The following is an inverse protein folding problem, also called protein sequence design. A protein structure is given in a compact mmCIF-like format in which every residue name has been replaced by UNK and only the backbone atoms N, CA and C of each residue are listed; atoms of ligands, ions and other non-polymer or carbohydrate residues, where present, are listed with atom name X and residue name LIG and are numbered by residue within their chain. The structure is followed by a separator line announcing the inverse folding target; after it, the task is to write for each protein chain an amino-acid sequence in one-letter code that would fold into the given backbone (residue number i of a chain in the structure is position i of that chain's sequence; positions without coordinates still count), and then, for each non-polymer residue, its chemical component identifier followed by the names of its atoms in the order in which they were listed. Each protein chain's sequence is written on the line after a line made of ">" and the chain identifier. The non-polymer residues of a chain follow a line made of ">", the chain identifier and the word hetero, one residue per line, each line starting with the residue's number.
data_IF_323298769599
#
_entry.id   IF_323298769599
#
_cell.length_a   1.000
_cell.length_b   1.000
_cell.length_c   1.000
_cell.angle_alpha   90.00
_cell.angle_beta   90.00
_cell.angle_gamma   90.00
#
_symmetry.space_group_name_H-M   'P 1'
#
loop_
_entity.id
_entity.type
_entity.pdbx_description
1 polymer ?
#
# COMPACT_ATOMS: atom_id res chain seq x y z
N UNK A 1 -12.04 8.98 -21.63
CA UNK A 1 -12.89 9.46 -20.57
C UNK A 1 -12.52 7.76 -19.94
N UNK A 2 -11.94 8.09 -18.40
CA UNK A 2 -11.61 6.84 -17.38
C UNK A 2 -12.75 6.92 -16.41
N UNK A 3 -13.59 6.08 -16.85
CA UNK A 3 -15.22 5.90 -15.48
C UNK A 3 -14.10 5.18 -14.61
N UNK A 4 -13.86 5.96 -13.29
CA UNK A 4 -13.29 5.14 -11.98
C UNK A 4 -14.63 3.94 -11.50
N UNK A 5 -13.69 2.91 -11.42
CA UNK A 5 -14.53 1.48 -10.79
C UNK A 5 -15.32 1.93 -9.43
N UNK A 6 -16.65 1.71 -9.99
CA UNK A 6 -17.69 2.41 -8.22
C UNK A 6 -17.03 1.46 -7.29
N UNK A 7 -16.18 0.19 -7.51
CA UNK A 7 -16.15 -0.24 -6.63
C UNK A 7 -14.43 0.36 -5.87
N UNK A 8 -13.97 1.16 -6.45
CA UNK A 8 -12.75 1.55 -5.79
C UNK A 8 -12.65 2.62 -4.76
N UNK A 9 -14.29 3.82 -4.97
CA UNK A 9 -14.65 4.39 -3.88
C UNK A 9 -15.23 3.82 -2.51
N UNK A 10 -15.39 2.33 -2.57
CA UNK A 10 -16.23 1.38 -1.49
C UNK A 10 -15.05 1.17 -0.55
N UNK A 11 -13.39 0.80 -1.04
CA UNK A 11 -12.56 0.21 -0.60
C UNK A 11 -11.99 1.54 0.40
N UNK A 12 -12.18 3.16 -0.41
CA UNK A 12 -11.19 4.05 0.33
C UNK A 12 -12.26 4.87 1.13
N UNK A 13 -13.82 4.75 1.20
CA UNK A 13 -14.79 4.57 2.52
C UNK A 13 -14.38 3.65 3.84
N UNK A 14 -14.13 2.41 3.23
CA UNK A 14 -14.17 1.32 4.11
C UNK A 14 -12.45 1.52 4.83
N UNK A 15 -12.02 1.68 4.72
CA UNK A 15 -10.67 2.20 4.94
C UNK A 15 -10.62 3.69 5.55
N UNK A 16 -11.20 4.42 5.37
CA UNK A 16 -11.35 5.53 6.00
C UNK A 16 -11.97 5.60 7.38
N UNK A 17 -13.04 4.91 7.67
CA UNK A 17 -13.85 4.51 8.48
C UNK A 17 -12.95 3.79 9.79
N UNK A 18 -11.83 2.19 9.15
CA UNK A 18 -11.07 1.82 10.41
C UNK A 18 -9.86 3.12 10.50
N UNK A 19 -9.52 3.54 9.75
CA UNK A 19 -8.15 4.57 10.55
C UNK A 19 -9.15 5.43 11.71
N UNK A 20 -10.07 5.87 11.39
CA UNK A 20 -10.81 6.75 12.46
C UNK A 20 -11.37 5.62 13.56
N UNK A 21 -11.79 4.93 13.32
CA UNK A 21 -11.87 3.93 14.32
C UNK A 21 -11.25 3.41 15.41
N UNK A 22 -9.57 3.48 14.58
CA UNK A 22 -8.30 3.46 15.41
C UNK A 22 -7.71 4.67 16.30
N UNK A 23 -7.97 5.68 15.64
CA UNK A 23 -7.51 7.01 16.10
C UNK A 23 -8.51 7.27 17.28
N UNK A 24 -9.66 6.93 17.52
CA UNK A 24 -10.84 6.87 18.20
C UNK A 24 -10.39 6.13 19.49
N UNK A 25 -9.88 4.70 18.99
CA UNK A 25 -9.41 3.71 20.16
C UNK A 25 -8.00 4.60 21.16
N UNK A 26 -6.90 4.87 19.85
CA UNK A 26 -5.61 5.63 20.54
C UNK A 26 -6.12 6.93 21.29
N UNK A 27 -7.05 7.80 21.03
CA UNK A 27 -7.51 9.16 21.75
C UNK A 27 -8.63 8.63 23.01
N UNK A 28 -9.40 7.88 23.17
CA UNK A 28 -10.54 7.46 23.98
C UNK A 28 -9.43 6.50 24.95
N UNK A 29 -8.40 5.44 24.61
CA UNK A 29 -7.35 5.05 25.29
C UNK A 29 -6.61 6.02 26.41
N UNK A 30 -6.50 6.94 25.86
CA UNK A 30 -5.64 8.03 26.62
C UNK A 30 -5.42 9.37 27.64
N UNK A 31 -7.59 9.17 27.06
CA UNK A 31 -8.30 10.50 27.55
C UNK A 31 -8.74 9.26 29.26
N UNK A 32 -8.97 8.10 29.16
CA UNK A 32 -9.88 7.46 30.00
C UNK A 32 -8.37 6.92 30.61
N UNK A 33 -7.22 7.05 30.12
CA UNK A 33 -6.20 6.28 30.88
C UNK A 33 -6.38 4.83 30.90
N UNK A 34 -7.07 3.76 30.00
CA UNK A 34 -7.43 2.81 29.84
C UNK A 34 -6.11 2.01 28.93
N UNK A 35 -5.18 0.94 29.99
CA UNK A 35 -4.02 0.33 28.67
C UNK A 35 -4.60 -0.90 28.13
N UNK A 36 -5.63 -1.35 28.42
CA UNK A 36 -6.32 -2.52 27.72
C UNK A 36 -6.24 -1.94 26.20
N UNK A 37 -7.31 -0.51 25.62
CA UNK A 37 -7.89 0.38 24.93
C UNK A 37 -6.19 0.66 24.13
N UNK A 38 -5.00 1.20 24.83
CA UNK A 38 -4.29 1.86 24.54
C UNK A 38 -3.36 1.16 23.72
N UNK A 39 -3.25 -0.51 24.42
CA UNK A 39 -2.42 -1.84 23.70
C UNK A 39 -2.88 -1.48 22.67
N UNK A 40 -5.19 -2.21 22.34
CA UNK A 40 -5.84 -2.32 20.95
C UNK A 40 -5.15 -1.29 20.00
N UNK A 41 -5.04 -0.51 20.54
CA UNK A 41 -4.58 0.74 19.62
C UNK A 41 -3.10 0.48 18.84
N UNK A 42 -2.32 -0.11 19.34
CA UNK A 42 -1.17 -0.21 19.56
C UNK A 42 -0.93 -1.42 18.16
N UNK A 43 -1.89 -2.53 19.02
CA UNK A 43 -1.79 -3.60 18.11
C UNK A 43 -1.73 -3.50 16.62
N UNK A 44 -3.29 -2.66 16.77
CA UNK A 44 -3.75 -2.39 15.19
C UNK A 44 -3.05 -1.67 14.23
N UNK A 45 -2.59 -0.65 15.15
CA UNK A 45 -1.86 0.43 14.15
C UNK A 45 -0.23 -0.67 13.55
N UNK A 46 0.21 -1.03 14.82
CA UNK A 46 1.33 -2.21 14.12
C UNK A 46 0.83 -3.09 12.91
N UNK A 47 -0.53 -3.84 13.13
CA UNK A 47 -0.50 -4.60 11.89
C UNK A 47 -0.81 -4.15 10.74
N UNK A 48 -1.45 -2.20 10.77
CA UNK A 48 -1.73 -2.14 9.77
C UNK A 48 -0.19 -1.35 8.99
N UNK A 49 0.46 -0.82 9.77
CA UNK A 49 2.18 -0.87 9.22
C UNK A 49 2.96 -2.13 8.38
N UNK A 50 2.58 -3.10 9.41
CA UNK A 50 2.96 -4.66 8.17
C UNK A 50 2.34 -4.76 7.14
N UNK A 51 1.23 -4.12 6.91
CA UNK A 51 0.33 -4.34 5.47
C UNK A 51 0.66 -3.31 5.10
N UNK A 52 0.86 -1.92 4.92
CA UNK A 52 1.71 -1.22 4.16
C UNK A 52 3.34 -1.51 3.81
N UNK A 53 3.87 -1.72 4.65
CA UNK A 53 4.89 -2.60 4.16
C UNK A 53 5.19 -3.39 3.37
N UNK A 54 4.09 -4.75 3.32
CA UNK A 54 4.04 -5.86 2.55
C UNK A 54 3.15 -5.17 0.99
N UNK A 55 2.51 -4.24 0.98
CA UNK A 55 1.79 -3.63 0.04
C UNK A 55 3.02 -2.98 -0.68
N UNK A 56 4.08 -2.20 -0.34
CA UNK A 56 4.68 -1.50 -0.73
C UNK A 56 5.99 -2.43 -1.23
N UNK A 57 6.42 -3.18 -0.67
CA UNK A 57 7.20 -4.76 -1.53
C UNK A 57 6.45 -5.03 -2.63
N UNK A 58 4.86 -5.16 -2.50
CA UNK A 58 4.50 -6.55 -3.97
C UNK A 58 4.27 -5.25 -4.68
N UNK A 59 4.10 -4.04 -4.44
CA UNK A 59 3.72 -2.70 -5.77
C UNK A 59 5.38 -2.94 -6.52
N UNK A 60 6.46 -3.12 -6.21
CA UNK A 60 7.66 -3.52 -7.21
C UNK A 60 7.26 -4.66 -7.86
N UNK A 61 6.49 -5.15 -7.75
CA UNK A 61 6.60 -6.82 -8.23
C UNK A 61 5.44 -6.94 -9.10
N UNK A 62 4.73 -5.92 -9.09
CA UNK A 62 3.22 -6.17 -10.11
C UNK A 62 3.35 -5.47 -11.24
N UNK A 63 4.55 -6.27 -12.31
CA UNK A 63 4.67 -5.47 -13.65
C UNK A 63 3.66 -5.77 -15.08
N UNK A 64 2.56 -6.67 -14.29
CA UNK A 64 1.87 -7.19 -15.39
C UNK A 64 0.82 -6.86 -16.19
N UNK A 65 0.20 -5.57 -15.74
CA UNK A 65 -0.61 -4.95 -16.53
C UNK A 65 -0.13 -3.53 -17.65
N UNK A 66 0.55 -3.13 -18.58
CA UNK A 66 1.43 -2.81 -19.02
C UNK A 66 0.84 -3.42 -20.60
N UNK A 67 0.69 -2.09 -21.25
CA UNK A 67 0.76 -2.56 -22.45
C UNK A 67 2.20 -2.53 -23.41
N UNK A 68 2.61 -3.63 -22.78
CA UNK A 68 4.12 -3.84 -23.33
C UNK A 68 4.48 -5.37 -24.08
N UNK A 69 5.50 -5.29 -24.28
CA UNK A 69 5.50 -6.54 -25.03
C UNK A 69 7.42 -7.39 -24.49
N UNK A 70 7.25 -8.72 -23.80
CA UNK A 70 8.78 -8.93 -23.43
C UNK A 70 9.01 -8.47 -22.18
N UNK A 71 10.39 -8.25 -21.60
CA UNK A 71 11.30 -7.59 -20.75
C UNK A 71 11.39 -6.18 -21.31
N UNK A 72 12.31 -6.48 -22.41
CA UNK A 72 13.01 -5.13 -23.15
C UNK A 72 12.26 -5.06 -24.69
N UNK A 73 11.85 -6.22 -25.30
CA UNK A 73 11.11 -6.16 -26.11
C UNK A 73 10.46 -7.13 -26.69
N UNK A 74 9.50 -7.28 -27.53
CA UNK A 74 9.09 -8.26 -28.10
C UNK A 74 9.74 -9.65 -28.83
N UNK A 75 11.31 -9.42 -28.92
CA UNK A 75 11.93 -10.52 -29.99
C UNK A 75 12.78 -11.39 -28.07
N UNK A 76 12.63 -10.76 -26.86
CA UNK A 76 12.48 -12.06 -26.12
C UNK A 76 11.78 -13.10 -26.08
N UNK A 77 10.89 -13.17 -26.78
CA UNK A 77 9.79 -14.32 -27.20
C UNK A 77 10.47 -15.40 -28.74
N UNK A 78 10.41 -16.34 -28.27
CA UNK A 78 10.29 -17.29 -29.55
C UNK A 78 8.96 -17.40 -30.75
N UNK A 79 7.90 -16.91 -29.48
CA UNK A 79 6.72 -16.75 -30.02
C UNK A 79 5.46 -15.99 -29.14
N UNK A 80 5.57 -14.62 -30.24
CA UNK A 80 4.74 -13.84 -29.18
C UNK A 80 3.15 -13.88 -28.58
N UNK A 81 2.85 -13.74 -27.24
CA UNK A 81 1.96 -14.32 -26.61
C UNK A 81 1.16 -13.61 -26.65
N UNK A 82 -0.85 -14.04 -26.49
CA UNK A 82 -1.76 -12.65 -26.81
C UNK A 82 -1.67 -11.65 -26.02
N UNK A 83 -1.06 -11.70 -24.69
CA UNK A 83 -1.20 -10.66 -24.35
C UNK A 83 -0.04 -9.04 -24.40
N UNK A 84 0.57 -9.32 -24.97
CA UNK A 84 1.59 -8.46 -26.03
C UNK A 84 0.69 -7.67 -27.28
N UNK A 85 -0.72 -8.25 -27.75
CA UNK A 85 -1.12 -8.04 -28.67
C UNK A 85 -2.79 -7.30 -28.76
N UNK A 86 -2.50 -6.34 -29.32
CA UNK A 86 -3.90 -5.78 -29.06
C UNK A 86 -4.90 -6.46 -29.80
N UNK A 87 -4.46 -7.36 -30.40
CA UNK A 87 -6.01 -8.36 -31.23
C UNK A 87 -6.27 -9.49 -30.23
N UNK A 88 -5.15 -9.57 -29.09
CA UNK A 88 -5.66 -10.95 -28.07
C UNK A 88 -5.32 -12.00 -28.82
N UNK A 89 -4.27 -12.15 -30.26
CA UNK A 89 -4.36 -13.38 -30.76
C UNK A 89 -2.90 -13.63 -30.49
N UNK A 90 -2.26 -14.70 -30.11
CA UNK A 90 -1.23 -15.19 -30.55
C UNK A 90 -0.02 -15.24 -31.87
N UNK A 91 1.17 -14.62 -31.39
CA UNK A 91 1.77 -14.83 -33.14
C UNK A 91 1.45 -13.51 -33.72
N UNK A 92 1.59 -12.46 -33.25
CA UNK A 92 0.53 -11.12 -34.09
C UNK A 92 1.82 -10.31 -34.62
N UNK A 93 1.48 -9.50 -35.22
CA UNK A 93 2.32 -8.93 -36.64
C UNK A 93 2.79 -7.56 -35.87
N UNK A 94 1.75 -7.24 -34.95
CA UNK A 94 1.50 -5.74 -34.34
C UNK A 94 1.82 -6.03 -32.81
N UNK A 95 3.04 -6.48 -32.17
CA UNK A 95 3.50 -6.74 -30.68
C UNK A 95 3.26 -4.90 -30.02
N UNK A 96 3.17 -4.79 -28.84
CA UNK A 96 3.38 -3.68 -28.26
C UNK A 96 5.07 -3.37 -28.27
N UNK A 97 5.20 -2.09 -28.74
CA UNK A 97 6.90 -1.80 -29.47
C UNK A 97 7.87 -1.44 -28.19
N UNK A 98 6.90 -1.32 -26.68
CA UNK A 98 7.72 -0.89 -25.96
C UNK A 98 8.10 -1.83 -24.71
N UNK A 99 9.00 -2.51 -24.11
CA UNK A 99 9.44 -3.52 -23.46
C UNK A 99 8.44 -3.20 -21.93
N UNK A 100 7.90 -3.85 -21.05
CA UNK A 100 7.57 -4.06 -20.00
C UNK A 100 8.52 -3.28 -18.83
N UNK A 101 9.88 -4.06 -18.78
CA UNK A 101 10.35 -3.16 -17.66
C UNK A 101 10.34 -1.84 -17.83
N UNK A 102 10.70 -1.10 -19.17
CA UNK A 102 10.55 0.44 -19.71
C UNK A 102 9.43 0.91 -19.32
N UNK A 103 8.04 0.49 -19.78
CA UNK A 103 6.78 0.73 -19.26
C UNK A 103 6.63 0.55 -17.91
N UNK A 104 6.98 -0.06 -17.09
CA UNK A 104 6.89 0.04 -15.69
C UNK A 104 7.04 0.87 -15.27
N UNK A 105 8.78 1.18 -15.68
CA UNK A 105 9.72 2.36 -14.95
C UNK A 105 8.75 3.70 -15.35
N UNK A 106 8.21 4.15 -16.39
CA UNK A 106 7.65 5.37 -16.51
C UNK A 106 6.35 5.02 -16.05
N UNK A 107 5.52 4.03 -15.91
CA UNK A 107 4.37 4.69 -14.89
C UNK A 107 4.52 5.17 -13.63
N UNK A 108 6.06 4.48 -13.10
CA UNK A 108 5.84 4.30 -11.72
C UNK A 108 6.82 5.53 -11.39
N UNK A 109 7.45 5.96 -12.53
CA UNK A 109 8.48 7.19 -12.21
C UNK A 109 7.77 8.64 -11.54
N UNK A 110 6.88 8.78 -12.46
CA UNK A 110 5.83 10.38 -11.92
C UNK A 110 5.06 10.24 -10.47
N UNK A 111 5.02 9.02 -10.11
CA UNK A 111 4.19 9.07 -8.78
C UNK A 111 4.61 8.08 -7.70
N UNK A 112 6.06 8.01 -7.57
CA UNK A 112 7.32 7.36 -7.22
C UNK A 112 7.50 7.72 -6.21
N UNK A 113 8.21 8.93 -6.46
CA UNK A 113 9.09 9.94 -5.71
C UNK A 113 7.76 10.38 -4.62
N UNK A 114 6.80 10.71 -5.27
CA UNK A 114 5.77 11.54 -3.95
C UNK A 114 5.06 10.28 -3.20
N UNK A 115 4.53 9.34 -4.08
CA UNK A 115 3.85 8.17 -3.00
C UNK A 115 5.16 7.66 -2.23
N UNK A 116 6.66 7.49 -2.41
CA UNK A 116 7.53 7.01 -1.64
C UNK A 116 7.53 8.27 -0.42
N UNK A 117 7.82 9.01 -0.34
CA UNK A 117 7.71 10.14 0.72
C UNK A 117 6.95 9.90 1.32
N UNK A 118 5.40 10.52 1.08
CA UNK A 118 4.15 10.01 1.42
C UNK A 118 4.44 8.38 2.54
N UNK A 119 4.21 7.44 1.75
CA UNK A 119 4.70 6.55 2.78
C UNK A 119 5.60 6.33 3.58
N UNK A 120 7.03 7.16 3.43
CA UNK A 120 7.94 6.85 4.72
C UNK A 120 7.33 8.45 5.43
N UNK A 121 6.52 9.26 5.72
CA UNK A 121 6.01 10.04 6.07
C UNK A 121 4.91 9.43 7.15
N UNK A 122 4.55 8.55 6.59
CA UNK A 122 3.17 7.93 7.40
C UNK A 122 4.14 6.79 8.16
N UNK A 123 4.74 5.89 7.73
CA UNK A 123 5.77 4.71 8.61
C UNK A 123 5.97 5.69 9.84
N UNK A 124 6.73 6.89 9.98
CA UNK A 124 7.32 7.80 10.95
C UNK A 124 6.34 8.02 11.90
N UNK A 125 4.87 8.63 11.43
CA UNK A 125 3.73 9.02 12.46
C UNK A 125 3.27 7.44 12.78
N UNK A 126 2.81 6.47 12.04
CA UNK A 126 2.36 5.45 12.89
C UNK A 126 3.92 4.85 13.84
N UNK A 127 4.81 4.49 13.59
CA UNK A 127 5.95 4.09 14.32
C UNK A 127 5.87 4.98 16.11
N UNK A 128 5.89 6.46 15.43
CA UNK A 128 5.82 7.45 16.95
C UNK A 128 4.77 7.07 17.21
N UNK A 129 3.44 6.88 16.79
CA UNK A 129 2.24 6.76 17.59
C UNK A 129 2.42 5.41 18.53
N UNK A 130 2.82 4.05 17.93
CA UNK A 130 2.69 2.74 18.77
C UNK A 130 3.62 3.31 20.09
N UNK A 131 4.93 3.94 19.83
CA UNK A 131 6.06 3.71 20.61
C UNK A 131 5.28 4.86 21.98
N UNK A 132 4.86 5.91 21.65
CA UNK A 132 3.94 6.83 22.36
C UNK A 132 2.57 6.01 23.58
N UNK A 133 2.04 5.15 22.49
CA UNK A 133 0.64 4.56 22.69
C UNK A 133 1.29 3.42 24.14
N UNK A 134 2.59 2.88 23.45
CA UNK A 134 3.62 1.80 24.84
C UNK A 134 3.73 2.33 25.74
N UNK A 135 4.15 3.23 25.55
CA UNK A 135 5.17 4.25 27.08
C UNK A 135 3.96 4.55 27.71
N UNK A 136 3.14 5.37 27.20
CA UNK A 136 1.77 6.04 28.09
C UNK A 136 0.93 4.61 28.79
N UNK A 137 0.83 3.32 28.12
CA UNK A 137 0.43 2.22 28.75
C UNK A 137 1.53 1.70 29.61
N UNK A 138 2.85 1.46 29.70
CA UNK A 138 3.44 1.45 30.58
C UNK A 138 3.38 2.06 31.81
N UNK A 139 3.63 3.82 31.46
CA UNK A 139 3.69 4.87 32.58
C UNK A 139 2.04 4.59 33.20
N UNK A 140 0.81 4.37 32.94
CA UNK A 140 -0.66 3.93 33.47
C UNK A 140 -0.08 3.00 34.27
N UNK A 141 0.56 1.54 33.85
CA UNK A 141 0.59 0.16 34.91
C UNK A 141 1.57 0.60 36.41
N UNK A 142 2.68 1.57 36.06
CA UNK A 142 3.49 2.09 37.43
C UNK A 142 2.26 2.76 38.50
N UNK A 143 1.87 3.94 37.26
CA UNK A 143 0.68 4.34 38.40
C UNK A 143 -0.53 3.30 39.19
N UNK A 144 -0.84 3.02 38.99
CA UNK A 144 -1.81 2.16 39.64
C UNK A 144 -1.12 0.82 40.43
N UNK A 145 0.33 0.83 40.90
CA UNK A 145 0.86 0.01 41.65
C UNK A 145 1.29 0.89 42.90
N UNK A 146 1.10 2.33 42.99
CA UNK A 146 1.09 3.25 44.22
C UNK A 146 -0.83 3.22 44.60
#
# INVERSE_FOLDING_TARGET
>A
KGTIPTGSFVFIIVIGIVVVVIALLGFIGAWKRNKCMLLTFAILAGILFVIEFIAAVLTFVVQAQLKCCGGVSASDWKTVPASCCPSGKRSCKDPYPVGCAEATFDLIKGYFLASGIITILLCIVELTAVICACILAHQIKTYEKF
#
